data_IF_544257797332
#
_entry.id   IF_544257797332
#
_cell.length_a   1.000
_cell.length_b   1.000
_cell.length_c   1.000
_cell.angle_alpha   90.00
_cell.angle_beta   90.00
_cell.angle_gamma   90.00
#
_symmetry.space_group_name_H-M   'P 1'
#
loop_
_entity.id
_entity.type
_entity.pdbx_description
1 polymer ?
#
# COMPACT_ATOMS: atom_id res chain seq x y z
N UNK A 1 -7.47 -18.55 11.18
CA UNK A 1 -7.36 -17.89 10.18
C UNK A 1 -8.31 -17.31 9.55
N UNK A 2 -8.44 -15.73 8.54
CA UNK A 2 -8.96 -15.66 7.77
C UNK A 2 -9.02 -16.72 6.69
N UNK A 3 -10.26 -17.18 6.18
CA UNK A 3 -10.53 -17.92 4.97
C UNK A 3 -9.94 -17.52 3.77
N UNK A 4 -10.24 -16.45 3.45
CA UNK A 4 -9.92 -15.83 2.04
C UNK A 4 -8.26 -15.63 1.72
N UNK A 5 -7.41 -15.75 2.70
CA UNK A 5 -6.01 -15.79 2.97
C UNK A 5 -5.33 -16.52 3.03
N UNK A 6 -4.90 -17.46 1.63
CA UNK A 6 -4.21 -19.27 1.63
C UNK A 6 -2.90 -18.34 2.34
N UNK A 7 -2.01 -17.85 2.13
CA UNK A 7 -1.15 -17.69 2.40
C UNK A 7 -0.22 -16.45 3.30
N UNK A 8 0.65 -16.09 4.02
CA UNK A 8 1.64 -14.85 4.11
C UNK A 8 2.68 -15.21 4.49
N UNK A 9 3.51 -14.05 3.86
CA UNK A 9 4.90 -13.91 3.67
C UNK A 9 5.65 -12.90 4.26
N UNK A 10 6.45 -12.94 5.58
CA UNK A 10 7.31 -12.21 6.56
C UNK A 10 8.57 -11.65 6.00
N UNK A 11 8.44 -10.50 5.47
CA UNK A 11 10.11 -10.17 5.31
C UNK A 11 10.41 -8.87 5.95
N UNK A 12 11.33 -8.16 5.70
CA UNK A 12 12.03 -6.66 5.63
C UNK A 12 11.86 -6.24 4.32
N UNK A 13 11.40 -4.98 4.00
CA UNK A 13 11.37 -4.40 3.45
C UNK A 13 12.99 -3.95 2.68
N UNK A 14 12.92 -4.18 1.23
CA UNK A 14 14.40 -4.24 0.99
C UNK A 14 14.50 -2.75 0.25
N UNK A 15 13.50 -1.80 -0.23
CA UNK A 15 13.58 -0.56 -0.32
C UNK A 15 13.08 0.43 0.19
N UNK A 16 13.37 1.81 0.24
CA UNK A 16 13.32 2.73 1.15
C UNK A 16 11.98 3.16 1.42
N UNK A 17 11.09 3.14 -0.05
CA UNK A 17 9.50 3.37 -0.32
C UNK A 17 8.65 2.59 0.31
N UNK A 18 8.97 1.35 1.29
CA UNK A 18 8.75 0.35 2.18
C UNK A 18 9.08 0.83 3.34
N UNK A 19 10.12 1.61 3.74
CA UNK A 19 10.56 2.06 5.30
C UNK A 19 9.62 2.53 5.77
N UNK A 20 8.97 2.51 7.61
CA UNK A 20 8.98 3.58 7.92
C UNK A 20 9.61 4.67 8.52
N UNK A 21 9.30 5.62 7.74
CA UNK A 21 9.88 7.42 8.09
C UNK A 21 9.65 7.62 9.14
N UNK A 22 10.00 8.24 10.39
CA UNK A 22 9.94 8.92 11.42
C UNK A 22 10.69 10.18 11.01
N UNK A 23 10.42 10.71 11.69
CA UNK A 23 11.20 12.58 12.25
C UNK A 23 11.55 12.23 13.30
N UNK A 24 12.73 12.49 13.93
CA UNK A 24 13.68 12.73 15.09
C UNK A 24 13.37 13.63 15.85
N UNK A 25 13.83 13.42 17.15
CA UNK A 25 13.88 14.82 17.76
C UNK A 25 14.42 15.94 17.25
N UNK A 26 16.05 15.86 16.49
CA UNK A 26 16.50 16.75 15.72
C UNK A 26 16.44 17.44 14.51
N UNK A 27 14.60 16.74 14.17
CA UNK A 27 14.09 17.57 12.73
C UNK A 27 14.90 16.20 11.70
N UNK A 28 15.60 15.60 11.74
CA UNK A 28 16.01 14.36 10.74
C UNK A 28 14.50 13.62 10.10
N UNK A 29 15.46 12.86 9.17
CA UNK A 29 14.30 12.11 8.37
C UNK A 29 14.73 10.62 8.75
N UNK A 30 14.46 9.52 9.66
CA UNK A 30 15.11 8.56 9.46
C UNK A 30 14.08 6.82 9.03
N UNK A 31 14.74 6.78 8.44
CA UNK A 31 14.16 5.68 7.63
C UNK A 31 14.44 3.80 8.47
N UNK A 32 13.36 3.50 8.82
CA UNK A 32 13.60 2.64 10.07
C UNK A 32 12.56 1.11 9.02
N UNK A 33 13.82 -0.03 9.34
CA UNK A 33 12.92 -1.32 8.49
C UNK A 33 12.01 -2.23 9.72
N UNK A 34 10.60 -2.34 9.54
CA UNK A 34 9.87 -2.92 10.12
C UNK A 34 9.50 -4.13 9.55
N UNK A 35 8.90 -4.88 9.97
CA UNK A 35 8.63 -6.76 9.62
C UNK A 35 6.96 -6.17 8.33
N UNK A 36 6.95 -6.41 7.56
CA UNK A 36 5.96 -6.40 6.63
C UNK A 36 5.84 -7.53 6.42
N UNK A 37 4.01 -8.15 5.99
CA UNK A 37 3.30 -9.24 6.27
C UNK A 37 2.69 -8.94 4.68
N UNK A 38 3.06 -9.41 3.89
CA UNK A 38 2.32 -9.99 2.33
C UNK A 38 1.21 -11.06 1.96
N UNK A 39 0.55 -10.87 1.87
CA UNK A 39 -0.82 -11.76 1.55
C UNK A 39 -0.94 -12.89 0.22
N UNK A 40 -0.96 -13.67 0.65
CA UNK A 40 -1.79 -14.58 -0.89
C UNK A 40 -3.14 -15.07 -0.37
N UNK A 41 -4.32 -13.75 -0.87
CA UNK A 41 -5.34 -13.48 -0.83
C UNK A 41 -5.71 -12.55 -0.37
N UNK A 42 -7.00 -11.84 -0.82
CA UNK A 42 -7.65 -10.75 0.27
C UNK A 42 -8.77 -10.73 1.33
N UNK A 43 -8.31 -9.91 2.10
CA UNK A 43 -9.95 -9.64 3.13
C UNK A 43 -9.74 -8.58 4.10
N UNK A 44 -9.41 -7.46 3.36
CA UNK A 44 -9.42 -6.21 3.75
C UNK A 44 -9.72 -5.11 5.07
N UNK A 45 -10.80 -5.53 4.74
CA UNK A 45 -12.36 -5.05 5.98
C UNK A 45 -11.73 -5.97 7.38
N UNK A 46 -11.46 -7.56 7.02
CA UNK A 46 -11.18 -8.42 8.48
C UNK A 46 -10.15 -8.15 8.67
N UNK A 47 -8.95 -7.82 7.99
CA UNK A 47 -7.35 -7.77 8.37
C UNK A 47 -7.54 -6.29 9.45
N UNK A 48 -8.64 -5.41 8.84
CA UNK A 48 -8.11 -3.80 9.32
C UNK A 48 -8.68 -3.92 10.63
N UNK A 49 -9.46 -5.11 11.26
CA UNK A 49 -10.21 -5.02 12.37
C UNK A 49 -9.50 -6.16 13.55
N UNK A 50 -8.14 -6.70 12.86
CA UNK A 50 -7.68 -6.82 14.07
C UNK A 50 -6.24 -6.25 14.65
N UNK A 51 -6.53 -6.52 15.96
CA UNK A 51 -5.87 -5.24 17.22
C UNK A 51 -4.22 -4.74 16.89
N UNK A 52 -3.43 -5.98 16.13
CA UNK A 52 -2.12 -5.59 15.82
C UNK A 52 -1.89 -5.26 14.43
N UNK A 53 -2.68 -4.85 13.65
CA UNK A 53 -2.71 -4.42 12.12
C UNK A 53 -2.51 -2.97 12.25
N UNK A 54 -1.95 -2.25 11.56
CA UNK A 54 -1.68 -1.15 11.39
C UNK A 54 -3.08 -0.65 9.91
N UNK A 55 -4.08 0.08 10.83
CA UNK A 55 -4.80 0.14 9.93
C UNK A 55 -5.08 1.73 9.34
N UNK A 56 -4.03 2.31 8.91
CA UNK A 56 -3.51 3.27 8.21
C UNK A 56 -2.89 3.14 7.03
N UNK A 57 -1.80 2.31 7.25
CA UNK A 57 -0.35 1.89 5.97
C UNK A 57 -1.01 0.96 5.53
N UNK A 58 -1.65 -0.26 5.87
CA UNK A 58 -2.27 -1.84 5.30
C UNK A 58 -3.04 -0.77 3.68
N UNK A 59 -2.49 -1.91 2.61
CA UNK A 59 -2.84 -1.51 1.26
C UNK A 59 -3.47 -2.88 0.85
N UNK A 60 -4.27 -2.90 -0.11
CA UNK A 60 -5.00 -4.25 -0.99
C UNK A 60 -4.63 -3.94 -2.46
N UNK A 61 -4.30 -4.69 -3.35
CA UNK A 61 -4.09 -5.15 -4.79
C UNK A 61 -5.90 -4.76 -5.50
N UNK A 62 -6.50 -5.39 -4.75
CA UNK A 62 -7.42 -5.48 -4.75
C UNK A 62 -8.46 -4.15 -5.41
N UNK A 63 -8.90 -3.56 -6.32
CA UNK A 63 -9.71 -2.26 -6.61
C UNK A 63 -11.05 -2.07 -6.05
N UNK A 64 -11.74 -3.69 -6.44
CA UNK A 64 -13.20 -3.57 -5.96
C UNK A 64 -13.03 -3.44 -4.47
N UNK A 65 -12.30 -4.45 -4.35
CA UNK A 65 -12.26 -4.50 -2.72
C UNK A 65 -12.13 -2.98 -1.77
N UNK A 66 -11.17 -2.17 -2.21
CA UNK A 66 -11.36 -1.07 -1.60
C UNK A 66 -12.41 0.11 -1.93
N UNK A 67 -12.67 -0.22 -3.12
CA UNK A 67 -14.15 0.43 -3.75
C UNK A 67 -15.39 0.16 -2.54
N UNK A 68 -15.52 -0.88 -1.71
CA UNK A 68 -16.51 -1.59 -1.04
C UNK A 68 -16.01 -0.62 0.20
N UNK A 69 -14.73 -0.92 0.82
CA UNK A 69 -14.68 -0.51 2.12
C UNK A 69 -13.96 0.43 2.46
N UNK A 70 -13.18 1.47 1.71
CA UNK A 70 -13.00 3.13 1.54
C UNK A 70 -13.54 3.96 0.67
N UNK A 71 -14.33 3.50 -0.63
CA UNK A 71 -14.68 4.22 -1.08
C UNK A 71 -14.11 4.85 -2.15
N UNK A 72 -14.81 5.47 -3.24
CA UNK A 72 -14.68 6.27 -4.50
C UNK A 72 -13.38 6.76 -4.53
N UNK A 73 -12.38 7.97 -3.58
CA UNK A 73 -11.83 8.11 -3.57
C UNK A 73 -10.34 7.75 -3.37
N UNK A 74 -10.77 6.65 -2.19
CA UNK A 74 -9.55 5.51 -2.24
C UNK A 74 -9.15 4.97 -3.15
N UNK A 75 -9.87 4.69 -4.42
CA UNK A 75 -10.16 3.86 -5.26
C UNK A 75 -9.06 4.58 -6.25
N UNK A 76 -9.41 6.21 -6.52
CA UNK A 76 -8.97 6.75 -7.24
C UNK A 76 -7.11 7.27 -6.98
N UNK A 77 -6.81 7.42 -5.77
CA UNK A 77 -5.32 7.54 -5.49
C UNK A 77 -4.55 5.78 -5.36
N UNK A 78 -5.50 4.20 -4.97
CA UNK A 78 -5.06 3.54 -5.31
C UNK A 78 -4.57 3.24 -6.35
N UNK A 79 -5.44 3.78 -7.67
CA UNK A 79 -5.23 3.11 -9.41
C UNK A 79 -4.26 4.25 -9.12
N UNK A 80 -3.89 5.36 -9.22
CA UNK A 80 -2.57 6.63 -9.07
C UNK A 80 -1.48 5.95 -8.75
N UNK A 81 -1.35 5.01 -7.37
CA UNK A 81 -0.01 4.35 -7.09
C UNK A 81 0.39 3.11 -7.76
N UNK A 82 -0.48 2.11 -7.83
CA UNK A 82 -0.64 0.68 -9.00
C UNK A 82 -0.24 1.22 -10.39
N UNK A 83 -0.53 2.20 -11.08
CA UNK A 83 -0.09 2.68 -12.15
C UNK A 83 1.19 3.40 -12.54
N UNK A 84 1.52 4.30 -11.55
CA UNK A 84 2.93 4.75 -10.89
C UNK A 84 3.73 3.77 -10.76
N UNK A 85 3.98 2.79 -10.09
CA UNK A 85 3.96 1.22 -9.84
C UNK A 85 4.67 0.95 -11.25
N UNK A 86 3.85 0.63 -11.80
CA UNK A 86 4.07 -0.29 -13.33
C UNK A 86 4.82 0.34 -13.98
N UNK A 87 4.65 1.81 -14.30
CA UNK A 87 5.64 2.55 -15.03
C UNK A 87 6.90 3.03 -14.91
N UNK A 88 7.38 3.02 -13.64
CA UNK A 88 8.53 3.13 -12.86
C UNK A 88 9.24 1.83 -12.81
N UNK A 89 8.37 0.47 -12.86
CA UNK A 89 9.11 -0.55 -12.97
C UNK A 89 9.85 -0.91 -13.76
N UNK A 90 9.65 -0.31 -15.05
CA UNK A 90 10.36 -0.45 -16.40
C UNK A 90 11.30 1.17 -16.43
N UNK A 91 11.47 1.85 -15.50
CA UNK A 91 12.03 3.08 -15.52
C UNK A 91 11.59 4.40 -16.39
N UNK A 92 10.70 3.87 -17.03
CA UNK A 92 10.27 5.06 -17.87
C UNK A 92 9.22 6.12 -17.12
N UNK A 93 9.56 7.59 -17.44
CA UNK A 93 8.37 8.51 -16.43
C UNK A 93 7.29 8.84 -17.26
N UNK A 94 6.51 9.18 -16.89
CA UNK A 94 5.02 9.90 -17.35
C UNK A 94 4.61 10.73 -16.26
N UNK A 95 4.54 11.86 -17.09
CA UNK A 95 3.94 13.15 -15.87
C UNK A 95 2.99 12.90 -15.35
N UNK A 96 2.85 13.37 -13.98
CA UNK A 96 1.83 13.18 -12.89
C UNK A 96 0.16 13.84 -13.41
N UNK A 97 0.34 14.88 -14.62
CA UNK A 97 -0.72 15.34 -14.72
C UNK A 97 -1.60 14.38 -15.86
N UNK A 98 -0.84 13.87 -16.64
CA UNK A 98 -1.46 12.28 -17.29
C UNK A 98 -1.84 11.30 -16.61
N UNK A 99 -1.41 11.01 -15.53
CA UNK A 99 -1.90 9.25 -14.47
C UNK A 99 -3.32 10.07 -13.72
N UNK A 100 -2.91 11.51 -13.19
CA UNK A 100 -3.98 11.91 -12.71
C UNK A 100 -5.67 12.18 -13.51
N UNK A 101 -5.21 12.68 -14.64
CA UNK A 101 -6.49 12.72 -15.70
C UNK A 101 -6.87 11.65 -16.36
N UNK A 102 -6.38 10.34 -16.14
CA UNK A 102 -7.29 8.95 -16.39
C UNK A 102 -7.82 8.37 -14.73
N UNK A 103 -7.48 9.07 -13.51
CA UNK A 103 -7.90 8.59 -12.74
C UNK A 103 -9.17 9.19 -12.22
N UNK A 104 -9.27 10.79 -12.33
CA UNK A 104 -10.54 11.37 -12.27
C UNK A 104 -11.53 10.81 -13.74
#
# INVERSE_FOLDING_TARGET
GIEAIAKVYMHKPTTDDKKKIVITPDGSFKAIEQWLLETDGTALLKVLSERNVDTIRTTSNDICEIFEILGIEAVRKSIEKEMHQVISFDGSYVNYRHLALLCD
#
